data_IF_699644370343
#
_entry.id   IF_699644370343
#
_cell.length_a   1.000
_cell.length_b   1.000
_cell.length_c   1.000
_cell.angle_alpha   90.00
_cell.angle_beta   90.00
_cell.angle_gamma   90.00
#
_symmetry.space_group_name_H-M   'P 1'
#
loop_
_entity.id
_entity.type
_entity.pdbx_description
1 polymer ?
#
# COMPACT_ATOMS: atom_id res chain seq x y z
N UNK A 1 -2.59 -13.09 -33.31
CA UNK A 1 -2.94 -12.59 -32.06
C UNK A 1 -3.21 -11.09 -32.81
N UNK A 2 -4.00 -9.85 -32.05
CA UNK A 2 -4.33 -8.91 -31.99
C UNK A 2 -4.89 -8.35 -31.23
N UNK A 3 -4.34 -7.58 -30.52
CA UNK A 3 -4.49 -6.81 -29.34
C UNK A 3 -5.26 -5.37 -29.12
N UNK A 4 -6.34 -5.14 -28.63
CA UNK A 4 -6.83 -4.09 -28.57
C UNK A 4 -6.53 -3.33 -27.26
N UNK A 5 -5.86 -2.17 -27.08
CA UNK A 5 -5.90 -1.05 -25.58
C UNK A 5 -6.68 0.03 -26.15
N UNK A 6 -7.42 0.63 -25.61
CA UNK A 6 -7.77 2.14 -25.29
C UNK A 6 -6.66 2.69 -24.78
N UNK A 7 -6.14 2.92 -23.47
CA UNK A 7 -5.01 3.39 -23.94
C UNK A 7 -4.18 3.36 -24.99
N UNK A 8 -3.12 4.96 -25.19
CA UNK A 8 -1.88 5.10 -25.49
C UNK A 8 -0.93 4.42 -25.15
N UNK A 9 -0.62 3.79 -24.11
CA UNK A 9 0.34 2.40 -23.39
C UNK A 9 -0.27 1.50 -23.12
N UNK A 10 0.71 0.18 -23.08
CA UNK A 10 0.78 -0.97 -22.48
C UNK A 10 0.51 -0.99 -21.11
N UNK A 11 -0.11 -2.25 -20.11
CA UNK A 11 0.35 -2.28 -18.91
C UNK A 11 -0.58 -2.42 -17.65
N UNK A 12 -2.13 -1.06 -18.58
CA UNK A 12 -2.93 -1.38 -17.92
C UNK A 12 -3.08 -0.59 -16.55
N UNK A 13 -3.13 -0.98 -15.30
CA UNK A 13 -2.88 -0.81 -13.56
C UNK A 13 -1.33 -0.89 -13.45
N UNK A 14 -0.59 -1.30 -14.04
CA UNK A 14 0.67 -1.09 -14.12
C UNK A 14 1.02 0.02 -14.66
N UNK A 15 2.04 0.93 -14.24
CA UNK A 15 1.74 2.27 -14.55
C UNK A 15 3.59 3.07 -13.83
N UNK A 16 4.31 3.27 -14.69
CA UNK A 16 5.42 3.99 -14.06
C UNK A 16 5.66 5.30 -15.22
N UNK A 17 5.82 6.09 -14.41
CA UNK A 17 5.97 7.52 -14.69
C UNK A 17 7.40 8.19 -14.62
N UNK A 18 7.84 9.36 -15.54
CA UNK A 18 8.86 9.96 -15.12
C UNK A 18 8.55 11.21 -14.64
N UNK A 19 8.91 11.75 -13.37
CA UNK A 19 8.17 12.82 -12.73
C UNK A 19 9.88 14.09 -12.10
N UNK A 20 9.85 14.96 -12.88
CA UNK A 20 10.60 15.69 -12.88
C UNK A 20 12.83 15.11 -12.26
N UNK A 21 12.32 14.05 -13.40
CA UNK A 21 13.90 13.47 -13.22
C UNK A 21 13.61 12.28 -12.47
N UNK A 22 12.17 11.83 -11.75
CA UNK A 22 12.28 10.62 -10.57
C UNK A 22 11.12 9.70 -11.19
N UNK A 23 11.45 8.49 -11.29
CA UNK A 23 10.98 7.36 -11.54
C UNK A 23 9.81 7.29 -10.57
N UNK A 24 8.51 7.37 -10.89
CA UNK A 24 7.17 6.69 -9.79
C UNK A 24 6.16 5.75 -10.27
N UNK A 25 6.07 4.92 -9.28
CA UNK A 25 4.95 3.86 -9.98
C UNK A 25 3.88 4.69 -9.37
N UNK A 26 2.40 4.48 -10.51
CA UNK A 26 1.30 5.15 -9.98
C UNK A 26 0.09 4.46 -10.20
N UNK A 27 0.84 2.95 -10.29
CA UNK A 27 -0.17 1.76 -10.45
C UNK A 27 0.46 0.91 -9.78
N UNK A 28 0.12 -0.45 -10.17
CA UNK A 28 0.73 -1.77 -8.94
C UNK A 28 2.08 -1.30 -8.78
N UNK A 29 3.11 -1.61 -8.10
CA UNK A 29 4.21 -1.33 -7.17
C UNK A 29 4.75 -2.55 -6.94
N UNK A 30 4.01 -3.32 -5.82
CA UNK A 30 4.73 -4.27 -5.07
C UNK A 30 4.27 -5.60 -5.59
N UNK A 31 5.17 -6.47 -5.61
CA UNK A 31 5.38 -7.97 -6.05
C UNK A 31 5.38 -8.54 -4.15
N UNK A 32 4.41 -9.14 -4.14
CA UNK A 32 4.11 -9.96 -2.52
C UNK A 32 4.32 -11.55 -2.60
N UNK A 33 5.37 -12.10 -2.32
CA UNK A 33 5.81 -12.95 -1.91
C UNK A 33 6.99 -13.69 -3.09
N UNK A 34 7.35 -14.36 -2.27
CA UNK A 34 8.69 -15.26 -3.32
C UNK A 34 8.56 -17.09 -3.98
N UNK A 35 7.82 -17.07 -3.25
CA UNK A 35 7.35 -18.50 -3.41
C UNK A 35 5.79 -18.90 -3.72
N UNK A 36 5.80 -19.63 -5.31
CA UNK A 36 4.78 -19.99 -5.93
C UNK A 36 4.33 -18.73 -6.54
N UNK A 37 4.69 -17.73 -6.83
CA UNK A 37 4.57 -16.41 -7.27
C UNK A 37 5.25 -16.41 -9.01
N UNK A 38 4.06 -16.74 -9.98
CA UNK A 38 4.57 -16.29 -11.33
C UNK A 38 5.03 -14.90 -11.71
N UNK A 39 4.72 -13.90 -10.85
CA UNK A 39 5.53 -12.80 -11.14
C UNK A 39 6.74 -12.79 -10.64
N UNK A 40 7.12 -12.74 -9.18
CA UNK A 40 8.46 -12.90 -9.04
C UNK A 40 9.53 -14.12 -9.86
N UNK A 41 8.60 -15.18 -10.19
CA UNK A 41 9.51 -16.36 -11.10
C UNK A 41 10.27 -15.77 -12.34
N UNK A 42 9.10 -14.89 -13.03
CA UNK A 42 9.56 -14.39 -14.16
C UNK A 42 10.07 -12.77 -14.32
N UNK A 43 10.05 -12.03 -13.03
CA UNK A 43 10.92 -10.56 -13.28
C UNK A 43 12.38 -10.45 -11.92
N UNK A 44 12.71 -11.81 -11.63
CA UNK A 44 13.17 -11.79 -10.35
C UNK A 44 14.90 -11.71 -11.60
N UNK A 45 14.67 -12.90 -12.38
CA UNK A 45 16.21 -12.52 -13.07
C UNK A 45 16.48 -11.12 -14.09
N UNK A 46 15.79 -10.66 -13.82
CA UNK A 46 15.70 -8.79 -14.64
C UNK A 46 16.15 -7.69 -14.11
N UNK A 47 16.42 -7.93 -12.80
CA UNK A 47 16.90 -6.80 -11.61
C UNK A 47 16.36 -5.92 -11.83
N UNK A 48 14.61 -5.93 -11.84
CA UNK A 48 13.33 -5.36 -11.55
C UNK A 48 12.97 -5.07 -10.15
N UNK A 49 13.63 -5.94 -9.27
CA UNK A 49 12.90 -5.95 -7.74
C UNK A 49 14.04 -5.36 -7.14
N UNK A 50 13.68 -5.00 -5.99
CA UNK A 50 14.36 -4.22 -4.50
C UNK A 50 14.08 -4.48 -3.41
N UNK A 51 14.57 -5.00 -2.47
CA UNK A 51 14.01 -5.55 -1.27
C UNK A 51 13.15 -4.23 -0.69
N UNK A 52 11.63 -4.25 0.07
CA UNK A 52 11.10 -2.92 0.50
C UNK A 52 11.80 -3.07 1.83
N UNK A 53 12.27 -3.61 2.59
CA UNK A 53 13.12 -3.56 3.84
C UNK A 53 13.83 -2.65 4.05
N UNK A 54 14.83 -2.42 3.27
CA UNK A 54 16.00 -0.81 3.39
C UNK A 54 15.28 0.62 3.18
N UNK A 55 13.79 0.58 2.35
CA UNK A 55 13.04 1.82 2.11
C UNK A 55 11.91 1.78 3.38
N UNK A 56 11.40 1.02 5.03
CA UNK A 56 10.92 1.25 5.85
C UNK A 56 11.46 1.22 6.92
N UNK A 57 12.63 1.52 6.96
CA UNK A 57 13.32 1.79 8.15
C UNK A 57 12.78 3.44 8.80
N UNK A 58 12.74 3.25 10.22
CA UNK A 58 12.60 4.16 10.31
C UNK A 58 12.95 6.13 10.20
N UNK A 59 14.09 6.16 9.84
CA UNK A 59 15.06 6.90 9.41
C UNK A 59 15.07 7.32 7.65
N UNK A 60 14.34 6.46 7.05
CA UNK A 60 14.07 6.57 5.52
C UNK A 60 12.54 6.91 5.14
N UNK A 61 11.72 7.13 6.18
CA UNK A 61 10.91 7.40 5.47
C UNK A 61 9.76 8.98 6.15
N UNK A 62 9.04 9.99 5.60
CA UNK A 62 8.50 10.64 6.14
C UNK A 62 6.87 10.84 6.03
N UNK A 63 6.12 11.00 7.03
CA UNK A 63 4.78 11.04 6.80
C UNK A 63 4.45 12.73 7.03
N UNK A 64 3.84 12.67 5.75
CA UNK A 64 3.42 14.07 5.59
C UNK A 64 1.89 14.78 5.69
N UNK A 65 1.59 15.74 5.79
CA UNK A 65 0.05 16.25 5.50
C UNK A 65 0.39 17.19 4.57
N UNK A 66 -0.08 17.85 3.46
CA UNK A 66 -0.53 18.97 2.75
C UNK A 66 -0.35 20.20 3.29
N UNK A 67 -0.99 20.03 4.35
CA UNK A 67 -1.16 21.00 6.08
C UNK A 67 0.09 21.47 6.69
N UNK A 68 1.58 20.66 6.25
CA UNK A 68 2.71 20.94 6.32
C UNK A 68 3.31 20.18 8.33
N UNK A 69 2.38 19.46 8.62
CA UNK A 69 2.32 18.17 9.67
C UNK A 69 3.02 17.31 9.04
N UNK A 70 4.31 16.98 9.71
CA UNK A 70 4.57 15.69 9.69
C UNK A 70 4.57 14.63 10.91
N UNK A 71 4.14 13.79 10.67
CA UNK A 71 3.97 12.75 11.87
C UNK A 71 4.87 11.89 12.40
N UNK A 72 4.62 11.19 13.51
CA UNK A 72 5.72 11.11 14.34
C UNK A 72 5.97 9.86 13.72
N UNK A 73 6.88 9.00 13.14
CA UNK A 73 7.10 7.97 12.03
C UNK A 73 6.93 6.56 12.68
N UNK A 74 7.37 6.87 14.27
CA UNK A 74 7.26 5.58 14.83
C UNK A 74 6.00 4.96 14.73
N UNK A 75 5.28 6.17 15.45
CA UNK A 75 3.43 5.58 15.88
C UNK A 75 3.19 5.58 14.37
N UNK A 76 3.25 6.40 13.32
CA UNK A 76 2.46 6.08 12.10
C UNK A 76 2.91 4.26 12.09
N UNK A 77 4.16 3.81 11.95
CA UNK A 77 4.79 2.63 11.52
C UNK A 77 3.61 1.50 12.68
N UNK A 78 3.63 1.69 13.83
CA UNK A 78 2.71 1.11 14.68
C UNK A 78 1.26 0.84 14.20
N UNK A 79 1.13 2.32 13.89
CA UNK A 79 -0.35 1.64 13.72
C UNK A 79 -0.50 1.13 12.58
N UNK A 80 0.16 1.33 11.18
CA UNK A 80 0.30 0.91 9.93
C UNK A 80 0.35 -0.96 9.98
N UNK A 81 1.42 -1.75 10.74
CA UNK A 81 1.32 -2.96 11.02
C UNK A 81 0.02 -3.42 12.12
N UNK A 82 -0.02 -2.34 12.92
CA UNK A 82 -1.81 -2.97 13.65
C UNK A 82 -2.79 -3.42 12.09
N UNK A 83 -2.89 -2.27 11.20
CA UNK A 83 -3.67 -2.08 10.50
C UNK A 83 -3.64 -3.02 9.45
N UNK A 84 -2.64 -3.57 8.98
CA UNK A 84 -2.07 -4.65 8.26
C UNK A 84 -2.04 -6.14 8.61
N UNK A 85 -2.59 -6.00 10.22
CA UNK A 85 -2.62 -7.41 10.32
C UNK A 85 -4.02 -7.72 10.99
N UNK A 86 -5.15 -6.63 9.96
CA UNK A 86 -6.92 -6.57 9.99
C UNK A 86 -7.04 -7.83 8.75
N UNK A 87 -5.76 -7.85 7.90
CA UNK A 87 -5.78 -8.80 6.43
C UNK A 87 -5.26 -9.65 6.55
N UNK A 88 -5.09 -10.26 7.78
CA UNK A 88 -4.51 -11.83 8.25
C UNK A 88 -5.59 -12.15 9.57
N UNK A 89 -6.70 -11.46 9.97
CA UNK A 89 -7.68 -12.18 10.48
C UNK A 89 -8.00 -12.99 10.19
N UNK A 90 -8.36 -14.26 10.52
CA UNK A 90 -9.11 -15.50 9.74
C UNK A 90 -10.80 -15.28 10.06
N UNK A 91 -11.05 -14.37 10.11
CA UNK A 91 -12.43 -13.95 9.86
C UNK A 91 -13.10 -13.55 8.78
N UNK A 92 -11.69 -12.72 7.99
CA UNK A 92 -11.71 -11.91 6.84
C UNK A 92 -12.72 -13.26 6.02
N UNK A 93 -11.82 -14.21 5.51
CA UNK A 93 -12.09 -15.10 4.90
C UNK A 93 -13.67 -15.87 4.48
N UNK A 94 -13.99 -15.50 6.05
CA UNK A 94 -15.81 -15.99 5.83
C UNK A 94 -16.81 -14.65 6.00
N UNK A 95 -16.09 -13.88 5.61
CA UNK A 95 -16.97 -12.50 5.70
C UNK A 95 -17.97 -12.02 4.47
N UNK A 96 -19.07 -11.81 4.83
CA UNK A 96 -20.02 -11.62 3.43
C UNK A 96 -20.02 -10.19 3.24
N UNK A 97 -19.13 -9.49 2.66
CA UNK A 97 -19.15 -8.65 2.28
C UNK A 97 -18.13 -7.84 1.15
N UNK A 98 -17.63 -6.56 1.03
CA UNK A 98 -16.40 -6.43 0.62
C UNK A 98 -15.41 -6.44 1.70
N UNK A 99 -14.09 -6.33 0.79
CA UNK A 99 -12.47 -6.39 1.75
C UNK A 99 -12.80 -5.02 2.86
N UNK A 100 -13.46 -3.86 2.04
CA UNK A 100 -13.23 -3.02 2.80
C UNK A 100 -14.76 -2.57 3.53
N UNK A 101 -15.29 -3.02 3.54
CA UNK A 101 -16.41 -3.48 4.37
C UNK A 101 -16.11 -4.34 5.66
N UNK A 102 -15.17 -5.04 5.84
CA UNK A 102 -14.36 -5.93 6.95
C UNK A 102 -13.74 -4.79 7.58
N UNK A 103 -12.42 -4.21 7.21
CA UNK A 103 -11.24 -3.44 6.94
C UNK A 103 -11.47 -2.30 7.68
N UNK A 104 -12.21 -1.09 6.97
CA UNK A 104 -12.65 -0.13 7.64
C UNK A 104 -13.03 0.10 9.00
N UNK A 105 -14.56 -0.66 9.63
CA UNK A 105 -14.70 -0.40 10.99
C UNK A 105 -13.65 -1.16 11.80
N UNK A 106 -12.55 -1.75 11.62
CA UNK A 106 -11.50 -2.04 12.44
C UNK A 106 -10.47 -1.63 12.43
N UNK A 107 -10.12 -0.83 11.19
CA UNK A 107 -9.16 0.25 11.31
C UNK A 107 -9.69 1.53 12.16
N UNK A 108 -10.85 2.22 12.14
CA UNK A 108 -11.73 2.77 12.88
C UNK A 108 -11.41 2.71 14.38
N UNK A 109 -11.44 1.46 14.76
CA UNK A 109 -11.71 1.13 16.74
C UNK A 109 -9.77 1.22 16.72
N UNK A 110 -8.69 0.59 15.73
CA UNK A 110 -7.22 0.78 16.03
C UNK A 110 -7.23 2.59 16.19
N UNK A 111 -7.87 3.51 15.18
CA UNK A 111 -7.22 4.78 15.24
C UNK A 111 -8.06 5.64 16.23
N UNK A 112 -9.16 5.05 16.56
CA UNK A 112 -9.91 5.56 17.93
C UNK A 112 -9.33 5.61 19.27
N UNK A 113 -8.96 4.21 19.15
CA UNK A 113 -7.95 3.42 21.05
C UNK A 113 -6.38 3.94 20.78
N UNK A 114 -6.04 4.31 20.03
CA UNK A 114 -4.80 5.40 20.02
C UNK A 114 -4.80 6.69 20.27
N UNK A 115 -6.21 7.01 20.18
CA UNK A 115 -6.53 8.65 20.09
C UNK A 115 -5.33 9.22 19.10
N UNK A 116 -5.73 9.23 17.76
CA UNK A 116 -5.01 9.46 16.82
C UNK A 116 -5.97 10.74 16.04
N UNK A 117 -4.91 11.80 16.03
CA UNK A 117 -5.87 12.95 15.98
C UNK A 117 -6.55 13.14 14.34
N UNK A 118 -7.21 13.48 14.01
CA UNK A 118 -8.40 13.95 13.41
C UNK A 118 -7.99 13.94 11.52
N UNK A 119 -6.87 14.96 11.41
CA UNK A 119 -6.12 15.06 10.36
C UNK A 119 -5.09 13.67 10.00
N UNK A 120 -4.71 12.92 10.94
CA UNK A 120 -3.37 12.01 10.92
C UNK A 120 -4.81 10.62 10.79
N UNK A 121 -5.92 10.53 10.90
CA UNK A 121 -7.05 9.21 10.71
C UNK A 121 -7.49 9.32 9.22
N UNK A 122 -7.73 11.02 8.89
CA UNK A 122 -8.35 11.27 7.28
C UNK A 122 -6.92 10.74 6.44
N UNK A 123 -5.70 10.95 6.85
CA UNK A 123 -4.82 10.96 6.17
C UNK A 123 -4.51 9.19 6.12
N UNK A 124 -4.33 8.49 6.95
CA UNK A 124 -4.66 6.93 7.11
C UNK A 124 -5.55 6.14 5.94
N UNK A 125 -6.96 6.92 6.50
CA UNK A 125 -7.60 6.41 5.19
C UNK A 125 -7.32 6.05 4.22
N UNK A 126 -6.81 7.65 3.58
CA UNK A 126 -7.01 7.88 1.99
C UNK A 126 -5.12 6.94 1.90
N UNK A 127 -4.82 6.27 2.97
CA UNK A 127 -3.48 5.58 2.23
C UNK A 127 -3.93 3.68 2.35
N UNK A 128 -5.19 3.66 2.92
CA UNK A 128 -5.57 2.17 2.79
C UNK A 128 -5.91 1.98 1.71
N UNK A 129 -6.67 2.65 0.33
CA UNK A 129 -6.73 2.25 -0.86
C UNK A 129 -5.20 1.60 -1.48
N UNK A 130 -4.43 1.99 -1.03
CA UNK A 130 -3.38 1.50 -0.97
C UNK A 130 -2.84 0.27 -0.80
N UNK A 131 -3.45 -0.11 0.18
CA UNK A 131 -3.96 -1.46 0.93
C UNK A 131 -4.50 -2.75 0.33
N UNK A 132 -5.35 -1.91 -0.37
CA UNK A 132 -6.58 -2.79 -1.31
C UNK A 132 -5.91 -3.44 -2.32
N UNK A 133 -4.73 -2.91 -2.89
CA UNK A 133 -4.42 -3.98 -3.98
C UNK A 133 -3.24 -5.40 -3.62
N UNK A 134 -3.76 -5.29 -2.14
CA UNK A 134 -2.88 -6.81 -2.00
C UNK A 134 -4.00 -7.93 -2.06
#
# INVERSE_FOLDING_TARGET
>A
LVVLEAADRIGGRIHTIEFEGVTLDTGAEFCHGEVDNAVYELIGTHNLLTSYLPVVRPDKFLYASPSDSTFNVTEIVHLLYRAHQIFYDKDIQNFEGSVADYFLPRLDSILTSHNVGIHAREALRHFSPLLQGV
#
